data_IF_045472634100
#
_entry.id   IF_045472634100
#
_cell.length_a   1.000
_cell.length_b   1.000
_cell.length_c   1.000
_cell.angle_alpha   90.00
_cell.angle_beta   90.00
_cell.angle_gamma   90.00
#
_symmetry.space_group_name_H-M   'P 1'
#
loop_
_entity.id
_entity.type
_entity.pdbx_description
1 polymer ?
#
# COMPACT_ATOMS: atom_id res chain seq x y z
N UNK A 1 19.14 15.00 10.51
CA UNK A 1 18.72 13.06 10.44
C UNK A 1 17.61 13.55 9.30
N UNK A 2 17.31 13.37 8.30
CA UNK A 2 16.04 13.36 7.02
C UNK A 2 15.07 12.93 8.09
N UNK A 3 13.89 13.54 8.07
CA UNK A 3 12.33 13.36 8.72
C UNK A 3 11.99 12.56 7.55
N UNK A 4 11.26 11.31 8.12
CA UNK A 4 10.45 10.71 7.26
C UNK A 4 9.32 11.66 6.58
N UNK A 5 9.25 11.57 5.20
CA UNK A 5 8.20 12.20 4.62
C UNK A 5 6.90 10.72 4.66
N UNK A 6 5.55 11.77 4.53
CA UNK A 6 4.50 10.97 4.43
C UNK A 6 3.46 11.58 3.17
N UNK A 7 3.87 10.44 2.41
CA UNK A 7 2.82 10.65 1.00
C UNK A 7 1.64 10.22 1.51
N UNK A 8 0.46 10.75 1.21
CA UNK A 8 -0.90 10.37 1.83
C UNK A 8 -1.87 10.32 0.33
N UNK A 9 -2.82 8.91 -0.15
CA UNK A 9 -3.59 8.66 -0.37
C UNK A 9 -4.86 9.47 0.13
N UNK A 10 -6.03 9.82 -0.28
CA UNK A 10 -7.52 9.51 0.02
C UNK A 10 -7.44 8.51 0.86
N UNK A 11 -7.68 8.49 2.07
CA UNK A 11 -8.85 7.27 2.82
C UNK A 11 -10.14 6.87 2.66
N UNK A 12 -10.40 7.47 1.68
CA UNK A 12 -12.14 7.20 1.50
C UNK A 12 -12.59 5.81 1.37
N UNK A 13 -13.34 4.88 1.76
CA UNK A 13 -13.91 4.06 1.87
C UNK A 13 -15.09 4.08 0.66
N UNK A 14 -15.91 3.11 0.20
CA UNK A 14 -16.71 2.91 -0.83
C UNK A 14 -16.74 1.49 -1.41
N UNK A 15 -15.89 0.87 -1.30
CA UNK A 15 -15.87 -0.51 -1.53
C UNK A 15 -14.81 -1.63 -0.11
N UNK A 16 -15.15 -2.66 -0.67
CA UNK A 16 -14.30 -3.86 0.31
C UNK A 16 -13.52 -4.95 -0.10
N UNK A 17 -12.05 -5.18 -0.29
CA UNK A 17 -11.92 -6.43 -0.82
C UNK A 17 -10.37 -6.65 -0.05
N UNK A 18 -10.06 -7.94 0.01
CA UNK A 18 -8.91 -8.65 1.36
C UNK A 18 -7.54 -8.12 0.28
N UNK A 19 -7.40 -6.86 -0.17
CA UNK A 19 -5.71 -6.12 -0.70
C UNK A 19 -6.98 -5.16 -1.55
N UNK A 20 -4.92 -4.11 -1.57
CA UNK A 20 -5.22 -3.03 -2.86
C UNK A 20 -3.58 -3.09 -3.56
N UNK A 21 -3.86 -2.45 -4.31
CA UNK A 21 -2.72 -2.88 -5.60
C UNK A 21 -2.40 -1.44 -5.86
N UNK A 22 -1.09 -1.06 -5.98
CA UNK A 22 -0.78 0.15 -6.19
C UNK A 22 0.67 0.10 -7.08
N UNK A 23 1.07 1.04 -7.61
CA UNK A 23 2.78 0.97 -7.71
C UNK A 23 3.03 2.45 -7.40
N UNK A 24 4.67 2.54 -7.27
CA UNK A 24 5.27 3.85 -7.13
C UNK A 24 6.16 4.07 -8.27
N UNK A 25 6.36 5.28 -8.87
CA UNK A 25 7.39 5.88 -9.73
C UNK A 25 8.30 6.34 -8.51
N UNK A 26 9.06 6.36 -8.79
CA UNK A 26 10.66 7.13 -7.55
C UNK A 26 11.32 8.16 -8.65
N UNK A 27 11.20 9.24 -8.66
CA UNK A 27 11.82 10.67 -8.82
C UNK A 27 13.20 10.52 -8.64
N UNK A 28 13.64 10.46 -7.32
CA UNK A 28 15.11 9.83 -6.45
C UNK A 28 15.01 9.10 -5.23
N UNK A 29 16.20 8.52 -5.47
CA UNK A 29 16.23 7.57 -4.53
C UNK A 29 15.69 7.46 -3.34
N UNK A 30 14.81 6.47 -2.59
CA UNK A 30 13.90 6.33 -1.47
C UNK A 30 14.23 5.12 -0.55
N UNK A 31 13.75 5.20 0.37
CA UNK A 31 13.30 4.04 1.08
C UNK A 31 11.99 4.38 1.75
N UNK A 32 11.06 3.12 1.68
CA UNK A 32 9.97 2.97 1.70
C UNK A 32 9.92 2.46 3.41
N UNK A 33 9.45 3.08 4.26
CA UNK A 33 9.50 2.33 5.62
C UNK A 33 8.44 1.74 6.22
N UNK A 34 7.34 1.98 6.01
CA UNK A 34 6.16 1.73 5.87
C UNK A 34 5.23 1.72 5.01
N UNK A 35 3.77 1.50 5.11
CA UNK A 35 2.62 1.55 4.74
C UNK A 35 1.28 1.84 5.50
N UNK A 36 0.35 3.12 5.37
CA UNK A 36 -1.03 2.88 6.15
C UNK A 36 -1.78 2.55 4.76
N UNK A 37 -3.20 1.84 5.60
CA UNK A 37 -4.40 1.92 5.42
C UNK A 37 -5.48 1.94 5.99
N UNK A 38 -6.59 2.41 5.24
CA UNK A 38 -7.99 2.45 5.54
C UNK A 38 -8.30 1.01 6.65
N UNK A 39 -7.91 0.50 7.53
CA UNK A 39 -8.29 -0.91 8.36
C UNK A 39 -9.04 -0.61 8.79
N UNK A 40 -10.63 -0.80 7.86
CA UNK A 40 -12.19 -1.21 7.96
C UNK A 40 -12.46 -1.73 7.22
N UNK A 41 -13.59 -2.48 7.16
CA UNK A 41 -15.20 -2.94 6.52
C UNK A 41 -15.90 -2.67 7.49
N UNK A 42 -17.63 -3.08 6.36
CA UNK A 42 -18.51 -2.39 7.37
C UNK A 42 -18.32 -3.74 8.69
N UNK A 43 -17.67 -4.40 8.83
CA UNK A 43 -17.72 -5.42 10.33
C UNK A 43 -16.37 -4.51 11.77
N UNK A 44 -15.39 -4.11 10.70
CA UNK A 44 -14.23 -3.64 11.30
C UNK A 44 -14.39 -2.25 11.88
N UNK A 45 -14.28 -2.27 13.34
CA UNK A 45 -14.30 -0.91 14.22
C UNK A 45 -12.74 -0.84 14.84
N UNK A 46 -12.78 1.15 15.27
CA UNK A 46 -11.87 1.32 15.81
C UNK A 46 -10.99 0.43 17.08
N UNK A 47 -10.17 -0.19 17.48
CA UNK A 47 -9.68 -1.13 18.59
C UNK A 47 -9.57 -2.33 17.92
N UNK A 48 -10.19 -2.99 16.66
CA UNK A 48 -9.92 -4.41 16.22
C UNK A 48 -8.58 -4.89 15.60
N UNK A 49 -8.33 -5.82 15.79
CA UNK A 49 -7.05 -6.76 15.65
C UNK A 49 -6.98 -7.00 13.76
N UNK A 50 -6.20 -6.54 12.94
CA UNK A 50 -6.10 -6.89 11.44
C UNK A 50 -4.66 -7.07 11.49
N UNK A 51 -4.49 -8.32 10.13
CA UNK A 51 -3.35 -8.68 9.90
C UNK A 51 -3.12 -8.71 8.41
N UNK A 52 -1.43 -8.39 8.09
CA UNK A 52 -1.54 -8.06 6.63
C UNK A 52 0.02 -8.60 5.96
N UNK A 53 -0.39 -8.91 4.87
CA UNK A 53 1.16 -9.10 4.14
C UNK A 53 1.15 -8.19 2.96
N UNK A 54 2.18 -7.57 2.25
CA UNK A 54 3.07 -6.64 1.91
C UNK A 54 3.55 -7.66 0.69
N UNK A 55 3.35 -7.40 -0.72
CA UNK A 55 4.10 -8.14 -1.57
C UNK A 55 4.81 -6.53 -2.06
N UNK A 56 5.72 -7.11 -3.19
CA UNK A 56 6.60 -6.22 -4.22
C UNK A 56 6.71 -6.96 -5.32
N UNK A 57 6.26 -6.51 -6.94
CA UNK A 57 7.54 -6.87 -8.00
C UNK A 57 7.88 -5.64 -8.38
N UNK A 58 8.96 -6.12 -8.79
CA UNK A 58 9.66 -4.91 -10.09
C UNK A 58 9.13 -4.76 -10.94
N UNK A 59 8.44 -3.38 -11.48
CA UNK A 59 8.51 -2.56 -12.75
C UNK A 59 6.78 -2.67 -13.00
N UNK A 60 6.04 -2.32 -13.42
CA UNK A 60 4.63 -2.07 -13.73
C UNK A 60 3.87 -3.01 -13.11
N UNK A 61 2.47 -2.73 -12.76
CA UNK A 61 1.80 -3.56 -12.63
C UNK A 61 1.11 -4.21 -13.60
N UNK A 62 1.21 -3.84 -15.08
CA UNK A 62 0.68 -4.24 -16.08
C UNK A 62 1.23 -5.26 -16.53
N UNK A 63 3.04 -6.09 -16.26
CA UNK A 63 3.44 -6.76 -16.28
C UNK A 63 3.13 -8.07 -15.55
N UNK A 64 2.06 -7.30 -14.26
CA UNK A 64 1.70 -8.74 -13.69
C UNK A 64 0.34 -9.76 -13.84
N UNK A 65 0.88 -9.88 -15.00
CA UNK A 65 -0.37 -10.56 -16.04
C UNK A 65 -1.09 -12.54 -15.72
N UNK A 66 -0.87 -12.31 -14.69
CA UNK A 66 -1.41 -13.80 -13.97
C UNK A 66 -0.02 -14.76 -14.03
N UNK A 67 0.23 -15.31 -12.87
CA UNK A 67 1.26 -16.55 -12.68
C UNK A 67 1.78 -16.78 -11.08
N UNK A 68 2.38 -17.71 -10.62
CA UNK A 68 2.62 -18.13 -9.82
C UNK A 68 4.48 -17.60 -9.70
N UNK A 69 4.70 -16.51 -8.74
CA UNK A 69 5.87 -16.18 -8.37
C UNK A 69 6.27 -14.91 -8.96
N UNK A 70 4.80 -14.00 -9.32
CA UNK A 70 5.34 -12.82 -10.02
C UNK A 70 5.32 -11.55 -8.34
N UNK A 71 5.19 -11.92 -7.42
CA UNK A 71 4.86 -11.03 -6.16
C UNK A 71 5.94 -11.41 -5.44
N UNK A 72 6.47 -11.18 -4.71
CA UNK A 72 7.73 -11.21 -3.57
C UNK A 72 7.22 -10.80 -1.99
N UNK A 73 7.39 -11.68 -1.07
CA UNK A 73 6.25 -11.40 0.38
C UNK A 73 8.08 -10.02 0.88
N UNK A 74 7.54 -9.16 1.20
CA UNK A 74 8.62 -8.20 1.95
C UNK A 74 8.08 -7.92 3.34
N UNK A 75 6.56 -8.47 3.92
CA UNK A 75 6.89 -7.98 4.83
C UNK A 75 5.11 -8.80 5.34
N UNK A 76 4.83 -9.52 6.48
CA UNK A 76 4.01 -10.13 7.15
C UNK A 76 3.78 -10.01 8.40
N UNK A 77 2.71 -10.17 9.00
CA UNK A 77 2.41 -10.37 10.42
C UNK A 77 2.20 -8.93 11.09
N UNK A 78 1.88 -9.77 12.42
CA UNK A 78 1.47 -8.61 13.44
C UNK A 78 0.21 -8.52 13.54
N UNK A 79 -0.17 -8.16 15.13
CA UNK A 79 -1.54 -7.41 15.02
C UNK A 79 -1.82 -5.86 14.91
N UNK A 80 -1.97 -5.69 14.22
CA UNK A 80 -1.99 -4.13 13.69
C UNK A 80 -3.69 -3.54 14.25
N UNK A 81 -3.75 -2.48 15.05
CA UNK A 81 -4.80 -2.05 15.92
C UNK A 81 -5.41 -1.03 14.88
N UNK A 82 -6.73 -1.30 14.13
CA UNK A 82 -7.53 -0.65 13.43
C UNK A 82 -7.71 1.05 14.15
N UNK A 83 -7.58 1.59 13.17
CA UNK A 83 -7.32 3.45 13.41
C UNK A 83 -8.70 3.73 13.48
N UNK A 84 -9.97 2.42 12.85
CA UNK A 84 -10.62 3.11 12.22
C UNK A 84 -11.22 3.97 11.30
N UNK A 85 -12.16 3.99 10.50
CA UNK A 85 -12.79 4.65 9.52
C UNK A 85 -12.20 6.07 8.69
N UNK A 86 -11.96 5.90 7.44
CA UNK A 86 -10.94 6.90 7.21
C UNK A 86 -10.02 7.81 7.91
N UNK A 87 -9.25 6.92 8.93
CA UNK A 87 -7.89 7.17 9.37
C UNK A 87 -6.56 5.95 9.22
N UNK A 88 -5.65 6.42 8.87
CA UNK A 88 -4.18 5.69 8.82
C UNK A 88 -3.87 4.82 9.88
N UNK A 89 -3.99 3.76 9.32
CA UNK A 89 -3.71 2.13 10.36
C UNK A 89 -2.37 2.06 9.55
N UNK A 90 -1.11 2.23 10.29
CA UNK A 90 0.30 2.00 10.15
C UNK A 90 0.10 0.43 10.14
N UNK A 91 1.38 -0.35 9.44
CA UNK A 91 1.25 -1.83 9.56
C UNK A 91 2.38 -2.41 10.30
N UNK A 92 3.65 -0.94 10.49
CA UNK A 92 4.32 -0.89 11.40
C UNK A 92 5.25 -2.53 11.35
N UNK A 93 5.17 -2.86 9.81
CA UNK A 93 5.91 -3.88 9.48
C UNK A 93 7.41 -4.25 9.46
N UNK A 94 8.01 -2.90 10.18
CA UNK A 94 9.48 -2.82 9.75
C UNK A 94 10.04 -3.09 8.29
N UNK A 95 9.36 -2.27 7.17
CA UNK A 95 9.57 -2.25 6.54
C UNK A 95 10.70 -1.06 5.97
N UNK A 96 11.59 -1.90 4.69
CA UNK A 96 12.79 -1.58 4.17
C UNK A 96 13.02 -1.34 2.92
N UNK A 97 11.86 -0.74 2.10
CA UNK A 97 12.52 -1.25 0.68
C UNK A 97 13.01 0.09 -0.28
N UNK A 98 14.67 -0.28 -0.68
CA UNK A 98 14.82 0.70 -1.11
C UNK A 98 14.71 1.00 -2.77
N UNK A 99 13.78 1.70 -3.35
CA UNK A 99 13.48 2.15 -4.51
C UNK A 99 14.59 3.01 -5.44
N UNK A 100 15.00 2.95 -6.50
CA UNK A 100 16.22 3.63 -6.96
C UNK A 100 15.75 4.55 -8.10
N UNK A 101 15.75 5.73 -8.11
CA UNK A 101 15.64 6.69 -9.17
C UNK A 101 15.24 6.76 -10.74
N UNK A 102 14.15 6.83 -11.36
CA UNK A 102 13.58 6.81 -12.16
C UNK A 102 13.11 4.91 -12.63
N UNK A 103 12.54 3.87 -11.70
CA UNK A 103 12.31 2.94 -11.49
C UNK A 103 11.11 2.94 -11.05
N UNK A 104 9.78 2.22 -11.14
CA UNK A 104 8.72 1.69 -11.07
C UNK A 104 8.41 0.27 -9.93
N UNK A 105 8.23 0.36 -9.11
CA UNK A 105 7.60 -0.68 -8.28
C UNK A 105 6.07 -1.02 -7.92
N UNK A 106 5.57 -2.48 -8.11
CA UNK A 106 4.21 -3.24 -7.66
C UNK A 106 4.08 -3.12 -6.37
N UNK A 107 3.15 -2.68 -5.81
CA UNK A 107 2.77 -3.36 -4.41
C UNK A 107 1.38 -4.03 -4.33
N UNK A 108 1.39 -4.66 -3.52
CA UNK A 108 -0.04 -5.64 -2.86
C UNK A 108 0.02 -5.08 -1.90
N UNK A 109 -1.07 -4.84 -0.56
CA UNK A 109 -1.26 -5.15 0.64
C UNK A 109 -2.28 -5.89 0.61
N UNK A 110 -2.08 -7.10 1.43
CA UNK A 110 -3.15 -7.80 1.25
C UNK A 110 -3.39 -7.94 3.24
N UNK A 111 -4.71 -7.66 3.12
CA UNK A 111 -5.67 -7.95 4.72
C UNK A 111 -5.53 -9.65 4.46
N UNK A 112 -5.19 -10.43 5.61
CA UNK A 112 -5.43 -11.91 5.88
C UNK A 112 -6.49 -12.20 6.81
N UNK A 113 -7.47 -11.40 7.75
CA UNK A 113 -7.97 -11.46 8.55
C UNK A 113 -9.30 -11.05 8.46
N UNK A 114 -9.86 -10.06 7.28
CA UNK A 114 -10.92 -9.50 7.22
C UNK A 114 -10.86 -8.98 5.81
N UNK A 115 -11.43 -7.39 5.37
CA UNK A 115 -11.64 -6.45 4.53
C UNK A 115 -11.05 -5.25 4.65
N UNK A 116 -10.45 -4.48 3.67
CA UNK A 116 -10.09 -3.29 3.55
C UNK A 116 -11.02 -2.46 3.34
N UNK A 117 -10.80 -1.34 3.31
CA UNK A 117 -11.83 -0.39 2.78
C UNK A 117 -11.26 0.39 1.23
N UNK A 118 -11.29 0.92 0.40
CA UNK A 118 -10.72 1.53 -0.60
C UNK A 118 -11.94 2.56 -1.30
N UNK A 119 -11.76 3.25 -2.31
CA UNK A 119 -12.34 3.97 -3.45
C UNK A 119 -11.43 3.37 -4.65
N UNK A 120 -12.52 3.00 -5.54
CA UNK A 120 -12.29 2.44 -6.88
C UNK A 120 -11.68 4.04 -7.79
N UNK A 121 -10.25 2.94 -8.26
CA UNK A 121 -9.66 4.16 -9.05
C UNK A 121 -9.95 4.32 -10.37
N UNK A 122 -9.15 5.40 -11.43
CA UNK A 122 -9.51 5.51 -12.59
C UNK A 122 -8.76 4.25 -13.90
N UNK A 123 -8.05 4.58 -13.91
CA UNK A 123 -7.01 4.06 -14.94
C UNK A 123 -5.73 3.74 -14.73
N UNK A 124 -5.40 2.44 -14.32
CA UNK A 124 -4.14 1.74 -13.40
C UNK A 124 -2.91 2.28 -14.53
N UNK A 125 -1.83 3.16 -13.26
CA UNK A 125 -0.98 3.91 -13.96
C UNK A 125 -0.91 5.48 -14.12
N UNK A 126 -2.12 6.11 -13.86
CA UNK A 126 -2.54 7.32 -13.56
C UNK A 126 -1.82 7.92 -12.26
N UNK A 127 -1.55 9.12 -12.09
CA UNK A 127 -0.53 9.41 -10.66
C UNK A 127 -2.12 9.86 -9.91
N UNK A 128 -2.10 9.16 -8.40
CA UNK A 128 -2.68 9.35 -7.44
C UNK A 128 -2.65 10.60 -6.55
N UNK A 129 -1.35 10.59 -6.85
CA UNK A 129 -0.89 11.87 -5.70
C UNK A 129 0.85 11.77 -5.69
N UNK A 130 1.30 12.94 -5.82
CA UNK A 130 2.95 13.00 -6.00
C UNK A 130 3.29 14.12 -5.16
N UNK A 131 5.25 13.98 -4.94
CA UNK A 131 5.76 14.92 -4.43
C UNK A 131 7.31 15.35 -5.12
N UNK A 132 8.23 15.55 -5.02
CA UNK A 132 9.21 16.15 -5.37
C UNK A 132 10.12 14.67 -5.12
N UNK A 133 10.10 13.41 -4.70
CA UNK A 133 10.66 12.82 -4.54
C UNK A 133 9.93 11.12 -5.16
N UNK A 134 8.86 11.15 -5.31
CA UNK A 134 7.81 9.81 -5.95
C UNK A 134 6.52 10.60 -6.24
N UNK A 135 5.91 9.59 -7.12
CA UNK A 135 4.26 8.98 -7.30
C UNK A 135 3.69 8.12 -7.08
N UNK A 136 2.92 8.09 -6.37
CA UNK A 136 2.23 6.92 -5.98
C UNK A 136 1.25 6.56 -7.39
N UNK A 137 0.59 5.55 -8.00
CA UNK A 137 0.24 5.84 -9.42
C UNK A 137 -0.82 4.32 -9.00
N UNK A 138 -1.97 4.53 -9.81
CA UNK A 138 -3.47 4.23 -9.12
C UNK A 138 -3.30 2.43 -10.04
N UNK A 139 -3.47 1.42 -9.17
CA UNK A 139 -3.34 0.08 -9.36
C UNK A 139 -5.02 -0.71 -10.16
#
# INVERSE_FOLDING_TARGET
MAQAMVLSTPFNGGNGGNGQVFQIEALTDIVVRDFGVNAVDGFLEAGDITTWSVYQHDGFLSSVTAGAGLWTLIASGGAVVSAGANEITYLNSGLSVSIAAGTIEAFLILETSNLVSYTNGGNVGNIEVSNGDLRILQG
#
